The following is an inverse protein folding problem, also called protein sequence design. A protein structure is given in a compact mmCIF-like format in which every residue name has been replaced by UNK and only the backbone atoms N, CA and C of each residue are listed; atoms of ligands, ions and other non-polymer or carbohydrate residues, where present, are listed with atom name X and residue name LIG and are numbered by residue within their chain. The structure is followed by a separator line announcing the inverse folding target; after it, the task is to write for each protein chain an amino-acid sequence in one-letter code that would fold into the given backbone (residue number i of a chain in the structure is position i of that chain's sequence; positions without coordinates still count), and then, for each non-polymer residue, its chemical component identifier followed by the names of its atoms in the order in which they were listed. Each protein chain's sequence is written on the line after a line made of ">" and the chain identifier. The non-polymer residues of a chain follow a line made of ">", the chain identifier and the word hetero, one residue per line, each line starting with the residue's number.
data_IF_424348313410
#
_entry.id   IF_424348313410
#
_cell.length_a   1.000
_cell.length_b   1.000
_cell.length_c   1.000
_cell.angle_alpha   90.00
_cell.angle_beta   90.00
_cell.angle_gamma   90.00
#
_symmetry.space_group_name_H-M   'P 1'
#
loop_
_entity.id
_entity.type
_entity.pdbx_description
1 polymer ?
#
# COMPACT_ATOMS: atom_id res chain seq x y z
N UNK A 1 -9.04 11.74 13.07
CA UNK A 1 -8.53 12.73 12.28
C UNK A 1 -8.53 12.03 10.73
N UNK A 2 -9.58 12.09 9.69
CA UNK A 2 -9.50 11.69 8.53
C UNK A 2 -7.91 12.25 7.88
N UNK A 3 -6.91 11.83 7.25
CA UNK A 3 -6.08 11.70 6.51
C UNK A 3 -6.55 12.63 4.95
N UNK A 4 -5.55 13.33 5.11
CA UNK A 4 -5.73 14.19 3.51
C UNK A 4 -5.34 13.21 2.73
N UNK A 5 -5.99 13.66 0.91
CA UNK A 5 -5.32 12.87 0.31
C UNK A 5 -3.77 12.57 -0.10
N UNK A 6 -3.46 13.78 -0.04
CA UNK A 6 -1.62 13.53 -0.23
C UNK A 6 -0.99 12.85 1.06
N UNK A 7 -1.74 13.29 2.29
CA UNK A 7 -0.84 12.09 3.19
C UNK A 7 -1.12 10.68 2.96
N UNK A 8 -2.58 10.57 2.02
CA UNK A 8 -2.85 9.02 1.82
C UNK A 8 -2.25 8.16 0.90
N UNK A 9 -1.66 9.10 0.37
CA UNK A 9 -0.70 9.14 -1.28
C UNK A 9 0.87 8.75 -0.49
N UNK A 10 1.14 9.59 0.94
CA UNK A 10 1.97 9.57 1.23
C UNK A 10 2.24 8.13 1.76
N UNK A 11 1.37 7.75 2.90
CA UNK A 11 1.47 6.84 3.41
C UNK A 11 1.54 5.19 2.26
N UNK A 12 0.12 5.50 1.58
CA UNK A 12 0.89 4.04 0.25
C UNK A 12 2.43 3.73 -0.20
N UNK A 13 3.17 5.20 -0.56
CA UNK A 13 4.18 5.15 -1.15
C UNK A 13 5.05 4.61 0.06
N UNK A 14 4.89 5.11 1.28
CA UNK A 14 5.76 3.77 2.30
C UNK A 14 5.13 2.82 2.33
N UNK A 15 4.36 2.44 2.39
CA UNK A 15 3.49 1.09 2.83
C UNK A 15 4.03 0.11 1.39
N UNK A 16 4.41 0.64 0.29
CA UNK A 16 4.92 -0.11 -0.64
C UNK A 16 6.37 -0.20 -0.77
N UNK A 17 7.16 0.85 -0.60
CA UNK A 17 8.39 0.58 -0.14
C UNK A 17 8.66 0.10 0.59
N UNK A 18 8.25 -0.28 2.06
CA UNK A 18 8.58 -1.04 2.95
C UNK A 18 8.27 -2.41 2.84
N UNK A 19 6.69 -2.71 2.23
CA UNK A 19 6.71 -3.85 1.11
C UNK A 19 7.78 -4.70 0.65
N UNK A 20 7.88 -3.78 -0.31
CA UNK A 20 9.05 -4.41 -1.59
C UNK A 20 10.46 -4.35 -0.93
N UNK A 21 11.02 -3.84 0.25
CA UNK A 21 12.16 -3.85 0.99
C UNK A 21 12.25 -5.08 2.01
N UNK A 22 10.87 -5.54 2.49
CA UNK A 22 10.78 -7.52 3.19
C UNK A 22 10.49 -8.13 2.20
N UNK A 23 9.96 -8.19 1.10
CA UNK A 23 10.36 -9.28 0.21
C UNK A 23 11.63 -9.68 -0.29
N UNK A 24 12.52 -8.29 -0.52
CA UNK A 24 13.52 -8.69 -0.97
C UNK A 24 14.40 -8.90 0.22
N UNK A 25 14.31 -9.10 1.53
CA UNK A 25 15.51 -9.14 1.96
C UNK A 25 15.16 -10.87 2.05
N UNK A 26 14.04 -11.59 2.02
CA UNK A 26 13.82 -12.95 1.59
C UNK A 26 14.13 -13.90 3.09
N UNK A 27 13.96 -13.14 4.00
CA UNK A 27 13.92 -13.76 5.69
C UNK A 27 12.58 -13.56 6.08
N UNK A 28 12.30 -14.07 7.36
CA UNK A 28 10.30 -14.15 7.44
C UNK A 28 9.68 -13.22 6.95
N UNK A 29 9.35 -13.01 6.39
CA UNK A 29 8.67 -11.97 5.80
C UNK A 29 7.60 -11.34 5.92
N UNK A 30 6.73 -12.70 6.46
CA UNK A 30 5.68 -13.01 6.25
C UNK A 30 5.25 -12.03 7.80
N UNK A 31 6.30 -12.35 9.11
CA UNK A 31 6.31 -11.63 9.74
C UNK A 31 6.27 -9.97 9.91
N UNK A 32 7.25 -9.80 9.09
CA UNK A 32 7.31 -8.34 8.99
C UNK A 32 6.61 -7.83 8.04
N UNK A 33 5.43 -8.73 7.17
CA UNK A 33 4.57 -8.02 6.36
C UNK A 33 3.47 -8.12 7.27
N UNK A 34 3.09 -8.89 7.93
CA UNK A 34 2.07 -8.84 9.41
C UNK A 34 2.00 -7.43 10.04
N UNK A 35 3.28 -7.15 10.64
CA UNK A 35 3.92 -6.24 11.30
C UNK A 35 3.40 -5.05 10.60
N UNK A 36 3.76 -4.22 9.78
CA UNK A 36 3.90 -3.31 8.88
C UNK A 36 2.60 -3.06 8.76
N UNK A 37 1.79 -4.03 8.30
CA UNK A 37 0.14 -3.73 8.09
C UNK A 37 -0.47 -3.54 9.11
N UNK A 38 -0.03 -4.12 10.14
CA UNK A 38 -0.65 -4.21 11.59
C UNK A 38 -0.07 -2.38 11.93
N UNK A 39 0.67 -2.25 11.67
CA UNK A 39 1.29 -0.57 12.12
C UNK A 39 0.85 0.60 11.55
N UNK A 40 0.35 -0.09 10.38
CA UNK A 40 -0.27 1.27 9.75
C UNK A 40 -1.49 1.36 9.74
N UNK A 41 -2.51 0.06 9.80
CA UNK A 41 -3.94 0.42 10.57
C UNK A 41 -3.83 1.09 11.89
N UNK A 42 -2.80 0.19 12.93
CA UNK A 42 -3.41 1.31 14.17
C UNK A 42 -2.82 2.78 14.21
N UNK A 43 -2.32 2.72 13.63
CA UNK A 43 -1.68 4.12 13.58
C UNK A 43 -2.93 5.19 12.39
N UNK A 44 -4.24 4.47 12.15
CA UNK A 44 -4.87 4.68 10.83
C UNK A 44 -4.14 5.59 10.02
N UNK A 45 -3.26 5.51 9.27
CA UNK A 45 -2.79 6.10 8.37
C UNK A 45 -3.42 5.33 7.32
N UNK A 46 -3.26 4.35 7.62
CA UNK A 46 -4.22 3.42 6.03
C UNK A 46 -5.36 2.54 6.51
N UNK A 47 -6.30 2.29 6.03
CA UNK A 47 -7.66 1.28 6.61
C UNK A 47 -7.00 -0.16 6.20
N UNK A 48 -8.08 -1.21 6.48
CA UNK A 48 -7.38 -2.55 5.89
C UNK A 48 -7.56 -2.21 3.78
N UNK A 49 -8.72 -2.04 3.80
CA UNK A 49 -8.91 -2.20 2.43
C UNK A 49 -8.22 -1.21 1.78
N UNK A 50 -7.56 -0.05 2.01
CA UNK A 50 -6.82 0.39 1.50
C UNK A 50 -5.08 -0.38 1.41
N UNK A 51 -4.88 -0.59 2.21
CA UNK A 51 -3.87 -1.94 1.87
C UNK A 51 -4.08 -2.63 1.19
N UNK A 52 -5.33 -3.05 1.32
CA UNK A 52 -5.67 -4.39 -0.01
C UNK A 52 -5.30 -3.95 -1.21
N UNK A 53 -5.50 -2.41 -1.31
CA UNK A 53 -5.68 -2.03 -2.62
C UNK A 53 -3.90 -1.69 -3.08
N UNK A 54 -3.43 -0.97 -1.98
CA UNK A 54 -2.09 -0.75 -2.31
C UNK A 54 -1.09 -1.99 -2.61
N UNK A 55 -1.14 -3.36 -1.91
CA UNK A 55 -0.94 -4.33 -2.39
C UNK A 55 -1.28 -5.49 -3.98
N UNK A 56 -2.29 -4.66 -3.94
CA UNK A 56 -2.73 -5.22 -5.70
C UNK A 56 -1.97 -4.54 -6.53
N UNK A 57 -1.86 -3.23 -6.32
CA UNK A 57 -1.38 -1.91 -7.09
C UNK A 57 0.17 -2.75 -7.56
N UNK A 58 0.86 -2.80 -6.24
CA UNK A 58 2.49 -3.23 -5.95
C UNK A 58 2.15 -4.61 -7.04
N UNK A 59 1.61 -5.65 -6.89
CA UNK A 59 1.69 -6.56 -7.19
C UNK A 59 1.59 -6.66 -9.09
N UNK A 60 0.74 -5.91 -9.68
CA UNK A 60 0.79 -5.72 -11.18
C UNK A 60 1.61 -4.92 -11.57
N UNK A 61 2.70 -4.66 -10.77
CA UNK A 61 3.93 -4.05 -11.28
C UNK A 61 5.12 -5.09 -10.94
N UNK A 62 5.18 -5.88 -10.22
CA UNK A 62 6.07 -6.77 -9.75
C UNK A 62 7.08 -6.54 -11.09
N UNK A 63 8.37 -6.14 -10.88
CA UNK A 63 9.73 -6.80 -11.42
C UNK A 63 9.74 -5.29 -12.46
N UNK A 64 9.06 -4.42 -12.44
CA UNK A 64 9.01 -2.87 -12.57
C UNK A 64 9.03 -2.05 -11.36
N UNK A 65 9.61 -2.02 -10.33
CA UNK A 65 9.12 -1.04 -9.40
C UNK A 65 9.18 0.24 -10.21
N UNK A 66 8.29 0.78 -10.27
CA UNK A 66 8.09 2.21 -10.28
C UNK A 66 6.97 2.77 -9.69
N UNK A 67 7.27 3.34 -8.37
CA UNK A 67 6.72 4.21 -6.91
C UNK A 67 5.35 4.53 -7.39
N UNK A 68 5.60 5.94 -8.52
CA UNK A 68 4.48 6.81 -9.05
C UNK A 68 3.38 6.04 -9.96
N UNK A 69 3.86 4.97 -10.71
CA UNK A 69 2.79 4.38 -11.47
C UNK A 69 1.81 3.44 -10.43
N UNK A 70 2.92 2.82 -9.53
CA UNK A 70 2.22 2.12 -8.95
C UNK A 70 0.58 2.91 -7.82
N UNK A 71 1.45 3.99 -7.48
CA UNK A 71 0.66 4.76 -7.12
C UNK A 71 -0.31 5.05 -7.56
N UNK A 72 -0.28 5.61 -8.65
CA UNK A 72 -1.86 5.60 -10.39
C UNK A 72 -2.41 5.02 -9.81
N UNK A 73 -2.05 3.53 -9.83
CA UNK A 73 -2.80 2.26 -10.23
C UNK A 73 -3.60 2.43 -8.60
N UNK A 74 -2.98 2.39 -7.74
CA UNK A 74 -3.91 2.55 -6.29
C UNK A 74 -5.16 3.24 -6.91
N UNK A 75 -4.78 4.61 -6.97
CA UNK A 75 -6.00 5.66 -6.91
C UNK A 75 -6.90 4.98 -7.85
N UNK A 76 -6.37 4.28 -8.99
CA UNK A 76 -7.41 4.28 -10.04
C UNK A 76 -8.37 3.23 -9.41
N UNK A 77 -7.73 2.02 -8.72
CA UNK A 77 -8.18 1.27 -8.18
C UNK A 77 -8.98 2.09 -6.97
N UNK A 78 -9.15 2.75 -6.05
CA UNK A 78 -9.57 3.37 -4.56
C UNK A 78 -10.61 3.50 -5.63
N UNK A 79 -10.94 4.46 -6.53
CA UNK A 79 -11.89 5.69 -7.16
C UNK A 79 -13.02 4.09 -7.63
N UNK A 80 -12.41 3.45 -8.55
CA UNK A 80 -12.74 2.00 -8.98
C UNK A 80 -13.65 1.69 -7.99
N UNK A 81 -13.59 1.04 -6.76
CA UNK A 81 -14.37 0.53 -5.39
C UNK A 81 -15.08 1.76 -5.17
N UNK A 82 -14.62 3.16 -4.95
CA UNK A 82 -15.90 3.89 -4.65
C UNK A 82 -16.65 4.16 -5.62
N UNK A 83 -16.35 4.32 -6.85
CA UNK A 83 -17.17 4.46 -8.17
C UNK A 83 -18.54 3.33 -8.37
N UNK A 84 -18.20 2.16 -7.94
CA UNK A 84 -18.84 1.10 -8.17
C UNK A 84 -20.08 1.08 -7.35
N UNK A 85 -19.69 1.59 -6.19
CA UNK A 85 -20.97 1.83 -4.96
C UNK A 85 -22.07 2.58 -5.45
#
# INVERSE_FOLDING_TARGET
>A
MANTLQEKQRYVKEYIRSLAAIEEAMEPYKEQRRELRTEFRENAWLSTDEIRSAVKAYRLFKGKFNIDEIVDNYNLLGNKTTGGA
#
